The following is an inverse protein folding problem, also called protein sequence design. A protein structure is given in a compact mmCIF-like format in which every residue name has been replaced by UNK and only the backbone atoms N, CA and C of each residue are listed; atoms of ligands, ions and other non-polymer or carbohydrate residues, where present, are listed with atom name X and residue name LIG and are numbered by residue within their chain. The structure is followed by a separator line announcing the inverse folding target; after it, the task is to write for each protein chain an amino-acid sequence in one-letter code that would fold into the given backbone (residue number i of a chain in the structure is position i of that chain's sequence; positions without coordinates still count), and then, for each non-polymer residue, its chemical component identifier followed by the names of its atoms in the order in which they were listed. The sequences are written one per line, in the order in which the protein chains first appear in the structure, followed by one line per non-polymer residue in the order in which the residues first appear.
data_IF_373093155578
#
_entry.id   IF_373093155578
#
_cell.length_a   1.000
_cell.length_b   1.000
_cell.length_c   1.000
_cell.angle_alpha   90.00
_cell.angle_beta   90.00
_cell.angle_gamma   90.00
#
_symmetry.space_group_name_H-M   'P 1'
#
loop_
_entity.id
_entity.type
_entity.pdbx_description
1 polymer ?
#
# COMPACT_ATOMS: atom_id res chain seq x y z
N UNK A 1 8.01 -18.34 -8.62
CA UNK A 1 9.27 -17.74 -7.90
C UNK A 1 9.88 -19.37 -6.60
N UNK A 2 10.66 -19.68 -6.54
CA UNK A 2 10.58 -20.73 -5.45
C UNK A 2 10.93 -19.90 -4.13
N UNK A 3 10.35 -19.54 -2.86
CA UNK A 3 10.32 -18.60 -1.78
C UNK A 3 11.95 -19.62 -0.90
N UNK A 4 12.49 -19.13 -0.40
CA UNK A 4 13.14 -19.74 1.25
C UNK A 4 12.48 -20.04 1.95
N UNK A 5 12.29 -21.05 2.98
CA UNK A 5 11.08 -21.04 3.59
C UNK A 5 11.15 -19.84 4.83
N UNK A 6 11.86 -19.37 4.97
CA UNK A 6 11.64 -18.45 6.03
C UNK A 6 10.92 -16.98 5.36
N UNK A 7 11.11 -16.61 4.17
CA UNK A 7 10.53 -15.80 3.23
C UNK A 7 9.07 -16.24 3.07
N UNK A 8 8.45 -17.22 3.13
CA UNK A 8 7.45 -17.93 3.20
C UNK A 8 7.04 -18.27 4.22
N UNK A 9 7.35 -17.92 5.14
CA UNK A 9 6.70 -17.78 6.41
C UNK A 9 6.45 -16.67 6.70
N UNK A 10 7.09 -15.35 6.28
CA UNK A 10 6.92 -13.84 6.31
C UNK A 10 5.34 -13.66 5.70
N UNK A 11 5.85 -14.53 4.47
CA UNK A 11 4.80 -14.29 3.55
C UNK A 11 3.10 -15.02 4.00
N UNK A 12 3.21 -15.90 4.75
CA UNK A 12 1.90 -16.43 5.45
C UNK A 12 1.51 -15.35 6.20
N UNK A 13 2.72 -15.26 7.24
CA UNK A 13 1.81 -14.24 8.04
C UNK A 13 1.52 -12.76 7.67
N UNK A 14 1.95 -12.11 6.89
CA UNK A 14 1.97 -11.12 6.04
C UNK A 14 -0.06 -11.24 5.40
N UNK A 15 -0.24 -12.43 4.72
CA UNK A 15 -1.30 -12.56 4.17
C UNK A 15 -2.13 -13.17 5.52
N UNK A 16 -1.94 -13.61 6.54
CA UNK A 16 -2.82 -13.11 7.69
C UNK A 16 -3.20 -11.77 7.96
N UNK A 17 -2.79 -11.22 8.35
CA UNK A 17 -3.03 -9.65 8.35
C UNK A 17 -3.66 -9.10 7.45
N UNK A 18 -3.34 -9.65 5.81
CA UNK A 18 -4.01 -9.06 4.81
C UNK A 18 -5.54 -9.65 4.50
N UNK A 19 -6.06 -11.00 5.38
CA UNK A 19 -7.19 -11.59 5.07
C UNK A 19 -8.01 -11.22 6.39
N UNK A 20 -7.46 -10.82 6.92
CA UNK A 20 -8.38 -10.37 8.55
C UNK A 20 -8.27 -9.38 9.01
N UNK A 21 -6.97 -8.48 8.97
CA UNK A 21 -7.41 -7.00 8.81
C UNK A 21 -8.09 -5.85 8.58
N UNK A 22 -8.48 -4.88 9.28
CA UNK A 22 -9.59 -3.62 8.85
C UNK A 22 -8.62 -2.65 8.21
N UNK A 23 -7.07 -2.83 8.32
CA UNK A 23 -6.35 -1.69 7.65
C UNK A 23 -5.91 -1.17 8.84
N UNK A 24 -6.05 -0.91 9.92
CA UNK A 24 -5.39 -0.48 11.47
C UNK A 24 -3.95 -0.49 11.04
N UNK A 25 -3.00 0.23 11.23
CA UNK A 25 -1.43 0.12 11.18
C UNK A 25 -0.72 -1.11 12.51
N UNK A 26 -0.07 -1.56 11.91
CA UNK A 26 0.19 -3.05 12.42
C UNK A 26 1.70 -3.25 12.23
N UNK A 27 2.55 -2.60 13.41
CA UNK A 27 4.05 -2.36 13.58
C UNK A 27 5.02 -4.02 12.91
N UNK A 28 4.35 -5.36 13.42
CA UNK A 28 5.04 -6.14 13.01
C UNK A 28 4.59 -7.01 11.32
N UNK A 29 3.38 -6.15 11.25
CA UNK A 29 2.89 -6.23 9.58
C UNK A 29 3.67 -5.67 8.91
N UNK A 30 4.02 -3.95 9.06
CA UNK A 30 4.96 -3.38 8.52
C UNK A 30 6.64 -3.89 8.68
N UNK A 31 7.06 -4.55 9.38
CA UNK A 31 8.18 -4.79 9.51
C UNK A 31 8.37 -6.06 8.32
N UNK A 32 7.38 -7.03 8.45
CA UNK A 32 7.46 -8.20 7.98
C UNK A 32 7.33 -7.62 6.41
N UNK A 33 6.79 -6.51 6.20
CA UNK A 33 6.39 -6.52 4.69
C UNK A 33 8.15 -5.58 4.52
N UNK A 34 8.76 -5.29 5.29
CA UNK A 34 10.40 -4.30 4.82
C UNK A 34 11.12 -5.91 4.55
N UNK A 35 11.21 -6.67 5.33
CA UNK A 35 11.90 -7.92 5.63
C UNK A 35 11.51 -8.40 4.04
N UNK A 36 10.07 -8.96 3.63
CA UNK A 36 9.87 -9.54 2.12
C UNK A 36 10.11 -8.82 0.90
N UNK A 37 9.79 -7.62 1.48
CA UNK A 37 9.85 -6.76 0.16
C UNK A 37 11.41 -6.64 -0.16
N UNK A 38 12.62 -6.79 0.98
CA UNK A 38 14.25 -6.66 1.25
C UNK A 38 14.92 -8.48 0.53
N UNK A 39 13.53 -9.41 0.38
CA UNK A 39 14.21 -10.33 -0.12
C UNK A 39 13.85 -10.94 -1.69
N UNK A 40 12.50 -9.84 -1.75
CA UNK A 40 11.72 -10.56 -3.01
C UNK A 40 12.00 -9.36 -3.92
N UNK A 41 12.26 -9.30 -5.12
CA UNK A 41 11.66 -7.70 -6.20
C UNK A 41 10.42 -7.34 -5.60
N UNK A 42 10.15 -5.94 -5.61
CA UNK A 42 9.20 -5.22 -5.73
C UNK A 42 8.16 -6.10 -6.99
N UNK A 43 8.13 -6.22 -8.22
CA UNK A 43 7.93 -6.75 -9.55
C UNK A 43 7.60 -7.63 -9.53
N UNK A 44 7.99 -9.07 -8.60
CA UNK A 44 7.43 -10.45 -8.83
C UNK A 44 6.21 -10.47 -7.32
N UNK A 45 6.94 -9.66 -6.05
CA UNK A 45 5.76 -9.66 -4.59
C UNK A 45 4.42 -9.66 -4.90
N UNK A 46 3.71 -9.06 -5.59
CA UNK A 46 2.26 -9.73 -6.14
C UNK A 46 2.18 -11.12 -6.31
N UNK A 47 2.97 -11.89 -7.21
CA UNK A 47 2.83 -13.11 -7.78
C UNK A 47 3.05 -14.16 -6.54
N UNK A 48 4.38 -13.67 -5.78
CA UNK A 48 5.21 -14.60 -5.04
C UNK A 48 3.82 -14.60 -3.42
N UNK A 49 3.34 -13.70 -3.29
CA UNK A 49 1.99 -13.46 -2.13
C UNK A 49 0.61 -14.45 -2.72
N UNK A 50 0.55 -14.08 -3.78
CA UNK A 50 -0.70 -15.01 -4.69
C UNK A 50 -0.40 -16.38 -4.39
N UNK A 51 0.56 -16.65 -4.76
CA UNK A 51 1.28 -18.28 -4.90
C UNK A 51 1.35 -18.91 -3.40
N UNK A 52 2.27 -17.93 -2.17
CA UNK A 52 1.46 -18.67 -0.73
C UNK A 52 0.38 -18.69 -1.08
N UNK A 53 -0.56 -17.39 -1.12
CA UNK A 53 -2.09 -17.94 -0.61
C UNK A 53 -2.77 -18.90 -1.15
N UNK A 54 -2.00 -19.19 -2.35
CA UNK A 54 -3.23 -20.35 -3.53
C UNK A 54 -2.75 -21.32 -2.47
N UNK A 55 -1.55 -22.10 -1.92
CA UNK A 55 -0.94 -22.91 -0.84
C UNK A 55 -1.60 -23.27 0.28
N UNK A 56 -1.71 -21.71 0.69
CA UNK A 56 -2.52 -21.65 2.20
C UNK A 56 -3.86 -21.86 1.72
N UNK A 57 -4.83 -21.50 0.90
CA UNK A 57 -5.82 -21.94 0.83
C UNK A 57 -6.36 -23.44 0.41
N UNK A 58 -5.34 -24.10 -0.01
CA UNK A 58 -5.35 -25.69 -0.11
C UNK A 58 -4.85 -26.47 1.22
N UNK A 59 -4.38 -25.86 1.94
CA UNK A 59 -3.74 -26.75 3.13
C UNK A 59 -3.79 -26.08 4.53
N UNK A 60 -4.67 -25.02 5.01
CA UNK A 60 -4.82 -24.49 5.67
C UNK A 60 -6.32 -23.82 6.40
N UNK A 61 -6.76 -24.49 7.35
CA UNK A 61 -8.53 -24.13 7.63
C UNK A 61 -8.72 -22.46 7.61
N UNK A 62 -7.71 -22.21 8.40
CA UNK A 62 -7.91 -20.64 8.52
C UNK A 62 -7.69 -19.79 7.20
N UNK A 63 -7.42 -20.08 6.22
CA UNK A 63 -7.63 -19.45 4.37
C UNK A 63 -8.30 -20.27 3.60
N UNK A 64 -9.62 -21.23 4.18
CA UNK A 64 -10.42 -21.64 4.01
C UNK A 64 -11.22 -20.45 2.93
N UNK A 65 -11.67 -19.12 3.25
CA UNK A 65 -11.77 -18.27 2.93
C UNK A 65 -10.79 -16.80 2.76
N UNK A 66 -10.35 -17.12 1.56
CA UNK A 66 -9.18 -15.77 1.29
C UNK A 66 -8.94 -14.68 0.35
N UNK A 67 -10.59 -14.44 0.21
CA UNK A 67 -11.05 -13.69 -1.21
C UNK A 67 -10.37 -12.34 -0.66
N UNK A 68 -10.32 -11.87 0.87
CA UNK A 68 -10.31 -10.44 0.96
C UNK A 68 -8.66 -10.32 0.59
N UNK A 69 -7.60 -11.73 0.96
CA UNK A 69 -6.68 -10.97 1.02
C UNK A 69 -6.30 -11.31 -1.21
N UNK A 70 -6.59 -12.17 -1.48
CA UNK A 70 -6.52 -11.94 -3.13
C UNK A 70 -7.05 -10.62 -3.55
N UNK A 71 -8.00 -9.95 -3.25
CA UNK A 71 -8.73 -8.91 -3.92
C UNK A 71 -7.37 -8.08 -3.64
N UNK A 72 -7.33 -7.84 -1.60
CA UNK A 72 -6.17 -6.58 -1.68
C UNK A 72 -4.81 -6.59 -2.06
N UNK A 73 -4.53 -7.68 -2.39
CA UNK A 73 -3.29 -7.86 -3.28
C UNK A 73 -3.06 -7.25 -4.45
N UNK A 74 -4.43 -7.33 -5.17
CA UNK A 74 -4.82 -7.36 -6.83
C UNK A 74 -5.09 -5.81 -7.04
N UNK A 75 -5.70 -5.32 -5.89
CA UNK A 75 -6.06 -3.48 -5.57
C UNK A 75 -4.93 -2.96 -5.45
N UNK A 76 -4.00 -3.58 -4.69
CA UNK A 76 -2.64 -3.09 -4.40
C UNK A 76 -1.64 -2.75 -5.46
N UNK A 77 -1.51 -3.85 -6.35
CA UNK A 77 -0.33 -3.59 -7.09
C UNK A 77 -0.71 -3.39 -8.23
N UNK A 78 -2.07 -3.79 -8.89
CA UNK A 78 -2.77 -3.20 -10.39
C UNK A 78 -3.35 -2.37 -10.37
N UNK A 79 -3.93 -1.42 -9.02
CA UNK A 79 -5.16 -0.48 -9.12
C UNK A 79 -4.41 0.85 -8.71
N UNK A 80 -4.43 0.43 -7.11
CA UNK A 80 -3.95 1.90 -6.24
C UNK A 80 -2.80 2.02 -6.14
N UNK A 81 -1.49 1.46 -6.59
CA UNK A 81 -0.19 2.11 -6.77
C UNK A 81 0.00 2.77 -8.47
N UNK A 82 -0.71 2.14 -9.56
CA UNK A 82 -0.63 2.62 -10.79
C UNK A 82 -1.28 4.14 -10.72
N UNK A 83 -2.57 4.33 -10.19
CA UNK A 83 -3.64 5.30 -9.68
C UNK A 83 -3.04 6.45 -8.79
N UNK A 84 -1.82 5.59 -7.77
CA UNK A 84 -1.09 7.10 -7.34
C UNK A 84 -0.16 7.67 -8.43
N UNK A 85 0.28 6.93 -9.15
CA UNK A 85 1.42 7.14 -10.02
C UNK A 85 0.88 8.42 -10.61
N UNK A 86 -0.49 8.06 -11.22
CA UNK A 86 -0.74 8.99 -12.51
C UNK A 86 -1.36 10.28 -11.79
N UNK A 87 -2.07 10.11 -10.50
CA UNK A 87 -2.80 11.18 -9.90
C UNK A 87 -1.89 12.03 -9.48
N UNK A 88 -0.24 11.99 -9.17
CA UNK A 88 0.70 12.77 -8.54
C UNK A 88 2.03 12.59 -10.02
N UNK A 89 1.39 12.54 -11.07
CA UNK A 89 2.57 12.53 -12.17
C UNK A 89 2.63 13.99 -12.38
N UNK A 90 2.25 15.04 -11.90
CA UNK A 90 2.73 16.23 -11.96
C UNK A 90 3.67 16.73 -10.57
N UNK A 91 3.22 16.46 -9.52
CA UNK A 91 4.17 16.74 -8.03
C UNK A 91 5.41 15.48 -8.14
N UNK A 92 5.23 14.26 -8.35
CA UNK A 92 6.13 13.28 -8.90
C UNK A 92 7.26 12.87 -10.29
N UNK A 93 6.88 13.85 -10.86
CA UNK A 93 7.53 13.29 -12.61
C UNK A 93 9.25 13.29 -12.67
N UNK A 94 10.00 13.94 -11.22
CA UNK A 94 11.49 13.82 -11.34
C UNK A 94 11.52 12.31 -10.57
N UNK A 95 10.56 11.53 -10.08
CA UNK A 95 10.91 9.98 -9.72
C UNK A 95 11.52 9.74 -10.82
N UNK A 96 12.16 8.20 -10.30
CA UNK A 96 12.52 7.12 -11.43
C UNK A 96 11.70 5.79 -11.36
N UNK A 97 11.76 4.72 -12.31
CA UNK A 97 11.61 4.18 -12.02
C UNK A 97 11.72 3.00 -10.96
N UNK A 98 10.62 2.91 -9.89
CA UNK A 98 10.84 1.79 -8.60
C UNK A 98 11.36 2.20 -7.64
N UNK A 99 11.53 4.13 -7.48
CA UNK A 99 11.89 4.85 -6.36
C UNK A 99 10.23 5.12 -5.48
N UNK A 100 9.37 4.99 -5.85
CA UNK A 100 8.03 4.53 -5.03
C UNK A 100 8.06 3.59 -4.29
N UNK A 101 8.58 2.34 -4.97
CA UNK A 101 8.55 0.83 -4.53
C UNK A 101 8.97 0.47 -3.12
N UNK A 102 8.95 1.26 -2.25
CA UNK A 102 9.38 1.29 -0.85
C UNK A 102 8.53 0.67 0.14
N UNK A 103 9.74 0.19 1.00
CA UNK A 103 8.37 -1.25 1.84
C UNK A 103 7.26 -0.71 2.85
N UNK A 104 8.09 0.63 3.41
CA UNK A 104 7.09 1.54 4.14
C UNK A 104 6.21 1.69 3.83
N UNK A 105 6.11 2.59 1.78
CA UNK A 105 5.56 3.20 1.03
C UNK A 105 4.34 2.13 1.03
N UNK A 106 4.79 0.80 0.44
CA UNK A 106 3.82 -0.33 0.14
C UNK A 106 2.72 -0.59 1.38
N UNK A 107 3.33 -0.79 2.58
CA UNK A 107 3.02 -0.70 3.80
C UNK A 107 1.72 -0.05 3.91
N UNK A 108 1.76 1.79 3.55
CA UNK A 108 0.52 2.72 3.69
C UNK A 108 0.25 1.88 2.25
N UNK A 109 0.40 1.98 1.25
CA UNK A 109 -0.68 1.30 0.04
C UNK A 109 -1.70 0.26 0.67
N UNK A 110 -1.17 -0.51 1.03
CA UNK A 110 -2.05 -1.84 1.92
C UNK A 110 -3.04 -1.13 3.32
N UNK A 111 -2.70 -0.63 3.89
CA UNK A 111 -3.56 -0.66 4.93
C UNK A 111 -4.19 0.87 4.56
N UNK A 112 -4.31 1.28 3.62
CA UNK A 112 -5.01 2.41 2.82
C UNK A 112 -6.26 1.72 2.15
N UNK A 113 -5.94 0.71 1.33
CA UNK A 113 -6.98 -0.44 0.62
C UNK A 113 -7.87 -1.06 1.62
N UNK A 114 -7.24 -1.74 2.69
CA UNK A 114 -7.67 -2.02 3.90
C UNK A 114 -8.54 -1.46 4.29
N UNK A 115 -8.63 0.10 4.84
CA UNK A 115 -9.49 0.86 5.19
C UNK A 115 -10.78 0.85 4.83
N UNK A 116 -11.02 0.55 3.41
CA UNK A 116 -12.01 1.27 3.03
C UNK A 116 -13.00 -0.04 2.87
N UNK A 117 -12.62 -1.39 3.27
CA UNK A 117 -13.42 -2.33 3.56
C UNK A 117 -13.40 -3.04 2.23
N UNK A 118 -15.03 -3.87 2.75
CA UNK A 118 -15.38 -4.61 1.26
C UNK A 118 -17.19 -3.93 1.02
N UNK A 119 -17.50 -4.11 -0.03
CA UNK A 119 -17.72 -5.56 -0.78
C UNK A 119 -15.80 -4.88 -1.62
N UNK A 120 -15.57 -5.85 -1.93
CA UNK A 120 -14.23 -5.88 -2.46
C UNK A 120 -14.14 -6.49 -4.37
N UNK A 121 -14.99 -5.97 -4.36
CA UNK A 121 -15.36 -5.77 -6.19
C UNK A 121 -15.50 -4.37 -6.66
N UNK A 122 -15.80 -3.58 -5.61
CA UNK A 122 -15.92 -1.81 -5.88
C UNK A 122 -14.66 -1.39 -6.26
N UNK A 123 -13.70 -1.89 -7.11
CA UNK A 123 -12.96 -0.92 -7.23
C UNK A 123 -12.38 -0.01 -7.43
N UNK A 124 -13.00 0.83 -8.45
CA UNK A 124 -13.29 2.31 -8.19
C UNK A 124 -13.41 3.24 -7.10
N UNK A 125 -14.59 2.80 -5.83
CA UNK A 125 -14.38 3.39 -4.71
C UNK A 125 -13.27 2.77 -4.28
N UNK A 126 -12.59 1.54 -4.09
CA UNK A 126 -11.84 1.60 -3.34
C UNK A 126 -10.55 2.39 -3.12
N UNK A 127 -10.55 2.58 -5.13
CA UNK A 127 -8.96 3.06 -5.58
C UNK A 127 -9.41 4.74 -5.03
N UNK A 128 -10.17 5.01 -4.90
CA UNK A 128 -10.63 6.73 -4.75
C UNK A 128 -10.53 6.84 -3.38
N UNK A 129 -11.03 6.15 -2.69
CA UNK A 129 -11.13 6.02 -1.02
C UNK A 129 -9.72 5.81 -0.46
N UNK A 130 -8.60 4.96 -0.87
CA UNK A 130 -7.30 4.43 -0.88
C UNK A 130 -6.82 5.98 -1.12
N UNK A 131 -6.64 6.55 -2.29
CA UNK A 131 -5.86 7.64 -2.78
C UNK A 131 -6.17 9.32 -2.10
N UNK A 132 -7.86 9.15 -1.53
CA UNK A 132 -7.86 10.06 -0.11
C UNK A 132 -7.27 9.83 1.08
N UNK A 133 -6.91 8.87 1.41
CA UNK A 133 -6.40 8.03 2.45
C UNK A 133 -5.01 8.52 2.38
N UNK A 134 -4.16 8.34 1.62
CA UNK A 134 -2.94 8.65 1.13
C UNK A 134 -2.81 10.26 1.13
N UNK A 135 -3.08 10.91 0.53
CA UNK A 135 -3.03 12.25 0.46
C UNK A 135 -3.40 13.16 1.65
N UNK A 136 -2.22 12.95 2.40
CA UNK A 136 -2.61 13.56 3.63
C UNK A 136 -1.50 14.23 4.62
N UNK A 137 -0.78 14.44 3.33
CA UNK A 137 0.24 15.79 3.61
C UNK A 137 0.74 16.32 2.73
N UNK A 138 0.40 17.88 2.77
CA UNK A 138 1.01 19.27 2.12
C UNK A 138 2.23 19.63 2.26
N UNK A 139 2.96 19.68 1.19
CA UNK A 139 4.68 20.74 1.51
C UNK A 139 4.66 21.53 1.18
N UNK A 140 5.80 22.57 1.41
CA UNK A 140 6.21 23.66 1.40
C UNK A 140 5.50 24.24 0.72
N UNK A 141 4.55 24.97 0.24
CA UNK A 141 3.29 26.40 -0.99
C UNK A 141 4.30 27.24 -0.45
N UNK A 142 5.15 27.85 -1.39
CA UNK A 142 5.66 29.42 -2.21
C UNK A 142 4.48 30.05 -2.51
N UNK A 143 3.86 30.14 -1.98
CA UNK A 143 2.72 31.25 -2.01
C UNK A 143 2.58 32.65 -2.07
N UNK A 144 2.58 33.50 -2.65
CA UNK A 144 2.24 35.21 -2.36
C UNK A 144 0.99 35.59 -1.60
N UNK A 145 0.88 35.30 -0.20
CA UNK A 145 -0.09 36.08 0.38
C UNK A 145 -0.53 37.14 -0.04
N UNK A 146 -1.64 37.18 -0.97
CA UNK A 146 -2.44 38.77 -1.40
C UNK A 146 -2.39 39.45 0.14
N UNK A 147 -2.33 40.63 0.11
CA UNK A 147 -2.30 41.91 0.85
C UNK A 147 -3.50 41.49 2.01
N UNK A 148 -4.48 40.86 1.48
CA UNK A 148 -6.04 40.84 1.86
C UNK A 148 -6.00 40.01 2.66
N UNK A 149 -5.28 39.15 3.59
CA UNK A 149 -4.92 37.88 4.75
C UNK A 149 -5.69 36.90 3.89
N UNK A 150 -6.28 36.10 2.87
CA UNK A 150 -6.91 35.28 2.67
C UNK A 150 -5.80 33.98 2.37
N UNK A 151 -5.49 33.11 2.80
CA UNK A 151 -5.06 32.11 2.92
C UNK A 151 -6.13 31.09 1.66
N UNK A 152 -5.56 30.92 0.57
CA UNK A 152 -6.36 30.08 -0.96
C UNK A 152 -5.94 29.03 -0.29
N UNK A 153 -7.38 28.31 0.38
CA UNK A 153 -7.58 26.78 0.25
C UNK A 153 -6.23 25.51 -0.50
N UNK A 154 -5.70 24.72 -0.27
CA UNK A 154 -4.83 24.06 -1.14
C UNK A 154 -5.98 22.95 -1.36
N UNK A 155 -5.73 23.04 -3.26
CA UNK A 155 -5.85 21.93 -4.12
C UNK A 155 -5.42 20.76 -3.73
N UNK A 156 -6.87 19.30 -3.71
CA UNK A 156 -6.10 18.41 -3.50
C UNK A 156 -5.25 17.22 -4.20
N UNK A 157 -5.19 17.95 -5.39
CA UNK A 157 -4.16 17.22 -6.16
C UNK A 157 -2.86 17.88 -5.50
N UNK A 158 -2.59 18.83 -4.67
CA UNK A 158 -1.17 19.28 -3.92
C UNK A 158 -0.74 18.57 -2.78
N UNK A 159 -1.77 17.38 -2.35
CA UNK A 159 -1.39 16.72 -1.42
C UNK A 159 -1.11 15.18 -1.83
N UNK A 160 0.16 14.66 -1.12
CA UNK A 160 0.61 13.51 -1.37
C UNK A 160 0.62 12.55 -0.19
N UNK A 161 1.08 11.41 -0.40
CA UNK A 161 2.08 10.58 0.83
C UNK A 161 3.49 10.53 0.49
N UNK A 162 4.19 11.40 1.79
CA UNK A 162 5.84 11.48 1.71
C UNK A 162 6.01 9.66 1.82
N UNK A 163 7.25 9.25 1.12
CA UNK A 163 7.91 8.11 1.87
C UNK A 163 8.39 8.03 3.08
N UNK A 164 7.61 7.13 3.46
CA UNK A 164 7.91 6.80 5.03
C UNK A 164 9.93 6.33 5.27
N UNK A 165 10.47 7.08 6.19
CA UNK A 165 11.60 6.89 5.83
C UNK A 165 11.86 5.88 7.37
N UNK A 166 10.88 5.86 8.19
CA UNK A 166 10.35 5.45 9.65
C UNK A 166 9.27 4.96 10.31
N UNK A 167 8.93 3.88 10.72
CA UNK A 167 7.58 3.35 10.94
C UNK A 167 7.55 3.16 12.13
N UNK A 168 7.16 3.46 13.54
CA UNK A 168 7.32 3.32 14.63
C UNK A 168 7.10 1.90 14.91
N UNK A 169 8.30 1.21 15.47
CA UNK A 169 7.77 -0.42 16.08
C UNK A 169 8.26 -0.94 14.73
N UNK A 170 8.54 -0.58 13.54
CA UNK A 170 8.74 -1.60 12.49
C UNK A 170 9.97 -1.68 12.41
N UNK A 171 10.78 0.06 12.01
CA UNK A 171 12.03 -0.29 11.77
C UNK A 171 12.04 1.79 11.37
#
# INVERSE_FOLDING_TARGET
MKLRPQDAAIAQELLGYLNFSGGRPDPKFQRNLDEFLNAVPFTSSAEALQQVLSDLHATSPAFADSSQAEQVISLTFDHTLPAYREYHRDLLFHLKPGELEQPFFAAKLFEAVLEQGGPWDEKDRIVAGALDRLNDFLGYRPIAVLENGRKAEPYAHERFRPLPIFLRGAG
#
